data_IF_732425949890
#
_entry.id   IF_732425949890
#
_cell.length_a   1.000
_cell.length_b   1.000
_cell.length_c   1.000
_cell.angle_alpha   90.00
_cell.angle_beta   90.00
_cell.angle_gamma   90.00
#
_symmetry.space_group_name_H-M   'P 1'
#
loop_
_entity.id
_entity.type
_entity.pdbx_description
1 polymer ?
#
# COMPACT_ATOMS: atom_id res chain seq x y z
N UNK A 1 45.75 42.88 38.22
CA UNK A 1 45.83 42.12 37.62
C UNK A 1 46.43 40.90 38.07
N UNK A 2 45.16 39.90 38.23
CA UNK A 2 45.36 38.35 38.81
C UNK A 2 44.53 37.95 38.00
N UNK A 3 45.04 36.33 36.96
CA UNK A 3 44.64 35.30 37.05
C UNK A 3 44.96 34.16 36.69
N UNK A 4 45.30 33.50 38.12
CA UNK A 4 46.05 32.17 37.60
C UNK A 4 45.34 31.17 37.78
N UNK A 5 45.85 30.35 36.99
CA UNK A 5 45.47 29.09 36.37
C UNK A 5 45.22 27.92 38.19
N UNK A 6 44.22 27.37 37.98
CA UNK A 6 44.06 26.10 38.82
C UNK A 6 43.39 25.28 38.15
N UNK A 7 44.56 23.93 37.88
CA UNK A 7 44.32 22.28 37.90
C UNK A 7 43.68 22.24 39.07
N UNK A 8 42.19 21.36 38.63
CA UNK A 8 42.01 20.36 40.08
C UNK A 8 41.65 19.18 39.45
N UNK A 9 42.54 18.20 39.95
CA UNK A 9 41.72 16.77 39.98
C UNK A 9 40.99 15.61 39.94
N UNK A 10 41.15 14.85 39.50
CA UNK A 10 39.81 13.77 39.11
C UNK A 10 39.72 12.88 39.99
N UNK A 11 39.33 12.64 41.02
CA UNK A 11 39.20 11.29 41.83
C UNK A 11 37.95 10.24 41.25
N UNK A 12 38.17 8.94 40.25
CA UNK A 12 37.81 8.22 40.30
C UNK A 12 37.07 7.42 42.07
N UNK A 13 35.74 6.98 42.18
CA UNK A 13 34.97 6.03 42.85
C UNK A 13 33.89 5.74 42.48
N UNK A 14 34.81 3.88 42.42
CA UNK A 14 33.74 2.82 42.16
C UNK A 14 32.76 2.87 43.21
N UNK A 15 31.65 2.59 42.72
CA UNK A 15 31.04 1.81 43.87
C UNK A 15 29.80 0.93 43.07
N UNK A 16 29.80 0.02 42.64
CA UNK A 16 29.48 -1.28 42.22
C UNK A 16 28.21 -1.10 43.60
N UNK A 17 26.40 -1.27 43.14
CA UNK A 17 25.71 -2.22 44.39
C UNK A 17 24.37 -2.49 43.71
N UNK A 18 24.33 -3.91 43.46
CA UNK A 18 22.81 -4.22 42.94
C UNK A 18 21.58 -3.82 43.61
N UNK A 19 20.80 -3.50 43.00
CA UNK A 19 19.49 -4.11 43.53
C UNK A 19 18.62 -4.21 42.68
N UNK A 20 18.38 -5.87 42.75
CA UNK A 20 16.92 -6.30 42.28
C UNK A 20 15.87 -5.72 42.66
N UNK A 21 15.11 -5.00 41.36
CA UNK A 21 14.04 -4.55 41.70
C UNK A 21 12.84 -4.20 40.39
N UNK A 22 12.90 -5.64 39.60
CA UNK A 22 11.17 -5.40 39.40
C UNK A 22 10.78 -4.39 37.99
N UNK A 23 11.54 -4.48 36.51
CA UNK A 23 11.20 -4.21 35.77
C UNK A 23 10.15 -5.08 34.95
N UNK A 24 9.21 -5.22 34.82
CA UNK A 24 8.26 -6.24 34.40
C UNK A 24 7.64 -4.92 33.91
N UNK A 25 8.14 -3.84 32.85
CA UNK A 25 8.25 -3.30 32.31
C UNK A 25 7.85 -3.83 30.83
N UNK A 26 6.66 -3.67 30.30
CA UNK A 26 5.61 -3.14 29.28
C UNK A 26 6.41 -3.13 27.82
N UNK A 27 7.06 -5.16 27.64
CA UNK A 27 6.35 -4.93 26.18
C UNK A 27 5.07 -4.58 25.85
N UNK A 28 4.51 -3.49 25.99
CA UNK A 28 3.72 -2.81 24.80
C UNK A 28 4.72 -3.37 23.65
N UNK A 29 3.96 -4.17 22.70
CA UNK A 29 3.87 -4.90 21.26
C UNK A 29 3.15 -3.88 20.97
N UNK A 30 3.97 -2.49 20.50
CA UNK A 30 3.20 -1.45 19.41
C UNK A 30 2.02 -2.59 18.32
N UNK A 31 1.02 -2.73 18.52
CA UNK A 31 0.05 -3.45 17.87
C UNK A 31 0.18 -2.33 16.46
N UNK A 32 0.79 -2.13 15.79
CA UNK A 32 0.88 -1.33 15.26
C UNK A 32 0.34 -2.59 13.68
N UNK A 33 -1.04 -2.22 13.92
CA UNK A 33 -1.72 -2.61 12.82
C UNK A 33 -1.32 -2.05 11.25
N UNK A 34 -0.84 -2.91 10.65
CA UNK A 34 -0.18 -1.99 9.08
C UNK A 34 -1.54 -2.16 8.40
N UNK A 35 -1.27 -0.74 8.18
CA UNK A 35 -2.55 -0.45 7.71
C UNK A 35 -2.17 -0.64 6.20
N UNK A 36 -2.98 -2.33 5.80
CA UNK A 36 -2.95 -2.86 4.36
C UNK A 36 -4.53 -2.94 4.30
N UNK A 37 -5.02 -2.37 2.71
CA UNK A 37 -5.91 -2.77 2.01
C UNK A 37 -6.42 -4.41 2.00
N UNK A 38 -7.71 -4.53 2.42
CA UNK A 38 -8.11 -5.99 2.24
C UNK A 38 -8.41 -6.57 0.52
N UNK A 39 -6.98 -6.82 0.10
CA UNK A 39 -6.87 -7.35 -1.33
C UNK A 39 -7.33 -8.85 -1.28
N UNK A 40 -8.24 -9.31 -2.06
CA UNK A 40 -8.13 -10.68 -1.77
C UNK A 40 -8.18 -11.22 -3.26
N UNK A 41 -7.87 -10.57 -4.23
CA UNK A 41 -7.35 -11.06 -5.89
C UNK A 41 -7.35 -9.86 -6.90
N UNK A 42 -6.51 -9.70 -8.00
CA UNK A 42 -6.75 -9.07 -9.12
C UNK A 42 -6.94 -9.59 -10.19
N UNK A 43 -7.58 -9.14 -11.41
CA UNK A 43 -7.63 -9.55 -12.70
C UNK A 43 -6.93 -8.11 -13.82
N UNK A 44 -6.06 -8.54 -14.28
CA UNK A 44 -5.19 -9.46 -14.28
C UNK A 44 -4.43 -9.77 -13.25
N UNK A 45 -3.73 -10.91 -12.82
CA UNK A 45 -2.83 -11.27 -11.56
C UNK A 45 -1.96 -10.38 -11.46
N UNK A 46 -1.30 -10.14 -10.38
CA UNK A 46 0.41 -9.84 -10.14
C UNK A 46 1.18 -10.37 -11.02
N UNK A 47 1.86 -9.55 -11.88
CA UNK A 47 2.70 -10.23 -12.89
C UNK A 47 2.02 -11.00 -14.02
N UNK A 48 1.07 -11.09 -13.92
CA UNK A 48 0.29 -11.49 -14.98
C UNK A 48 0.84 -11.35 -16.53
N UNK A 49 1.33 -12.04 -17.43
CA UNK A 49 2.17 -11.59 -18.47
C UNK A 49 0.69 -11.81 -19.80
N UNK A 50 0.82 -11.53 -21.06
CA UNK A 50 -0.03 -11.75 -22.40
C UNK A 50 -1.47 -11.14 -21.97
N UNK A 51 -1.48 -9.93 -21.70
CA UNK A 51 -2.87 -9.53 -21.15
C UNK A 51 -3.36 -9.03 -22.26
N UNK A 52 -4.31 -9.17 -22.89
CA UNK A 52 -5.05 -8.85 -24.10
C UNK A 52 -4.70 -7.11 -23.72
N UNK A 53 -4.68 -6.80 -25.26
CA UNK A 53 -5.13 -4.97 -24.48
C UNK A 53 -6.21 -4.26 -24.70
N UNK A 54 -7.46 -4.62 -24.48
CA UNK A 54 -8.61 -4.47 -24.42
C UNK A 54 -8.86 -5.79 -23.23
N UNK A 55 -8.29 -5.76 -21.74
CA UNK A 55 -8.75 -7.00 -20.80
C UNK A 55 -10.03 -6.25 -19.73
N UNK A 56 -10.79 -6.99 -19.45
CA UNK A 56 -10.96 -6.40 -17.81
C UNK A 56 -10.40 -6.32 -16.88
N UNK A 57 -9.95 -5.36 -16.43
CA UNK A 57 -9.58 -5.01 -15.42
C UNK A 57 -10.30 -4.57 -13.79
N UNK A 58 -9.70 -5.74 -12.80
CA UNK A 58 -10.83 -5.58 -11.71
C UNK A 58 -9.66 -6.04 -10.09
N UNK A 59 -10.09 -5.01 -9.18
CA UNK A 59 -9.66 -5.79 -7.41
C UNK A 59 -10.91 -6.06 -7.22
N UNK A 60 -11.04 -7.36 -6.39
CA UNK A 60 -11.62 -7.87 -5.63
C UNK A 60 -11.05 -7.85 -4.16
N UNK A 61 -11.87 -7.16 -2.99
CA UNK A 61 -11.75 -6.83 -2.19
C UNK A 61 -11.82 -8.02 -0.68
N UNK A 62 -11.25 -8.42 0.14
CA UNK A 62 -11.17 -9.76 1.06
C UNK A 62 -12.43 -9.36 2.12
N UNK A 63 -13.62 -9.62 2.26
CA UNK A 63 -14.25 -9.49 2.91
C UNK A 63 -14.33 -9.92 4.65
N UNK A 64 -13.28 -10.82 4.35
CA UNK A 64 -12.75 -11.62 6.12
C UNK A 64 -11.43 -10.94 6.55
N UNK A 65 -11.16 -10.08 5.79
CA UNK A 65 -9.91 -9.33 6.03
C UNK A 65 -9.78 -8.70 7.14
N UNK A 66 -8.70 -8.60 8.71
CA UNK A 66 -8.86 -7.79 9.54
C UNK A 66 -9.32 -6.12 9.22
N UNK A 67 -9.04 -5.60 8.08
CA UNK A 67 -8.86 -4.22 7.86
C UNK A 67 -10.05 -4.37 7.20
N UNK A 68 -10.69 -4.70 6.57
CA UNK A 68 -11.98 -4.79 5.23
C UNK A 68 -13.12 -3.84 5.96
N UNK A 69 -13.49 -3.69 7.34
CA UNK A 69 -14.81 -3.24 7.85
C UNK A 69 -14.06 -1.48 8.13
N UNK A 70 -12.73 -1.27 8.33
CA UNK A 70 -12.21 -0.02 8.19
C UNK A 70 -12.34 0.95 7.07
N UNK A 71 -12.27 0.34 5.77
CA UNK A 71 -11.76 0.62 4.45
C UNK A 71 -13.16 0.27 3.80
N UNK A 72 -13.92 -0.39 4.03
CA UNK A 72 -15.26 -0.38 3.39
C UNK A 72 -16.45 0.95 3.14
N UNK A 73 -16.36 1.91 4.18
CA UNK A 73 -17.07 3.17 4.18
C UNK A 73 -16.17 4.00 2.71
N UNK A 74 -14.56 3.92 2.63
CA UNK A 74 -14.26 4.97 1.45
C UNK A 74 -14.63 3.96 0.50
N UNK A 75 -14.53 2.80 0.71
CA UNK A 75 -15.10 2.44 -1.20
C UNK A 75 -16.17 2.69 -1.34
N UNK A 76 -17.35 1.88 -0.36
CA UNK A 76 -18.56 2.46 -0.72
C UNK A 76 -19.46 4.04 -0.53
N UNK A 77 -18.38 4.77 -0.75
CA UNK A 77 -18.33 6.45 -0.38
C UNK A 77 -17.75 6.93 -2.17
N UNK A 78 -16.91 5.82 -2.87
CA UNK A 78 -16.34 6.18 -3.60
C UNK A 78 -15.00 7.35 -3.53
N UNK A 79 -14.57 7.19 -2.04
CA UNK A 79 -13.58 8.19 -1.22
C UNK A 79 -12.16 7.16 -1.70
N UNK A 80 -11.96 6.44 -3.33
CA UNK A 80 -10.77 6.47 -3.52
C UNK A 80 -10.14 6.65 -4.58
N UNK A 81 -8.72 6.05 -5.25
CA UNK A 81 -8.79 6.62 -6.49
C UNK A 81 -7.82 5.06 -7.03
N UNK A 82 -7.95 5.12 -8.72
CA UNK A 82 -7.28 4.07 -9.44
C UNK A 82 -6.11 4.93 -10.13
N UNK A 83 -4.52 4.34 -10.09
CA UNK A 83 -3.64 5.09 -11.02
C UNK A 83 -3.13 3.61 -11.87
N UNK A 84 -3.18 3.68 -13.02
CA UNK A 84 -2.94 3.34 -14.36
C UNK A 84 -1.57 3.59 -14.89
N UNK A 85 -0.21 3.60 -14.97
CA UNK A 85 1.22 4.03 -15.19
C UNK A 85 1.25 5.67 -14.44
N UNK A 86 0.56 5.92 -13.03
CA UNK A 86 0.60 6.79 -13.04
C UNK A 86 -0.78 8.13 -13.08
N UNK A 87 -1.36 7.58 -13.99
CA UNK A 87 -2.61 8.48 -14.84
C UNK A 87 -4.05 7.66 -14.38
N UNK A 88 -4.87 9.22 -13.44
CA UNK A 88 -5.86 8.46 -12.78
C UNK A 88 -6.87 8.06 -14.24
N UNK A 89 -7.30 6.63 -13.77
CA UNK A 89 -8.15 5.97 -14.64
C UNK A 89 -10.07 6.23 -13.71
N UNK A 90 -11.18 5.86 -15.10
CA UNK A 90 -12.01 5.73 -14.62
C UNK A 90 -12.48 4.39 -13.71
N UNK A 91 -13.19 4.65 -12.87
CA UNK A 91 -13.61 2.96 -11.85
C UNK A 91 -14.88 2.82 -11.06
N UNK A 92 -15.68 2.24 -11.02
CA UNK A 92 -16.57 1.35 -10.29
C UNK A 92 -16.07 0.61 -8.88
N UNK A 93 -16.96 1.33 -8.42
CA UNK A 93 -17.27 0.27 -7.28
C UNK A 93 -18.77 -0.55 -7.08
N UNK A 94 -18.49 -2.11 -6.78
CA UNK A 94 -19.80 -2.79 -6.57
C UNK A 94 -19.82 -3.51 -5.50
N UNK A 95 -20.46 -2.62 -4.52
CA UNK A 95 -21.15 -2.98 -3.26
C UNK A 95 -21.23 -4.32 -2.60
N UNK A 96 -21.61 -4.81 -3.77
CA UNK A 96 -22.67 -6.45 -3.63
C UNK A 96 -21.02 -7.70 -3.71
N UNK A 97 -20.65 -7.16 -4.52
CA UNK A 97 -19.33 -8.27 -4.88
C UNK A 97 -18.21 -7.54 -4.82
N UNK A 98 -17.83 -6.75 -3.56
CA UNK A 98 -16.71 -6.00 -3.34
C UNK A 98 -15.75 -6.12 -4.26
N UNK A 99 -16.50 -5.74 -5.64
CA UNK A 99 -15.08 -5.71 -6.76
C UNK A 99 -15.00 -4.33 -6.99
N UNK A 100 -14.13 -3.70 -7.41
CA UNK A 100 -13.43 -2.58 -8.13
C UNK A 100 -13.44 -2.86 -9.59
N UNK A 101 -13.81 -2.42 -10.25
CA UNK A 101 -13.64 -2.25 -11.94
C UNK A 101 -13.29 -0.99 -12.78
N UNK A 102 -12.03 -1.48 -13.44
CA UNK A 102 -11.70 -0.20 -14.36
C UNK A 102 -12.75 0.03 -15.51
N UNK A 103 -12.81 0.84 -16.07
CA UNK A 103 -14.29 1.10 -16.79
C UNK A 103 -13.75 1.70 -18.49
N UNK A 104 -12.34 1.83 -18.27
CA UNK A 104 -11.83 2.64 -19.68
C UNK A 104 -10.47 2.16 -19.98
N UNK A 105 -9.84 1.07 -19.65
CA UNK A 105 -8.28 0.41 -20.13
C UNK A 105 -8.21 0.12 -21.47
N UNK A 106 -7.83 1.42 -22.18
CA UNK A 106 -7.07 0.69 -23.39
C UNK A 106 -5.50 0.79 -23.40
N UNK A 107 -4.66 0.01 -23.25
CA UNK A 107 -3.75 -0.55 -23.34
C UNK A 107 -2.56 -0.95 -24.86
N UNK A 108 -1.85 -0.28 -24.68
CA UNK A 108 -0.74 -0.77 -25.96
C UNK A 108 0.03 -2.09 -26.01
N UNK A 109 0.42 -2.41 -27.20
CA UNK A 109 0.67 -4.13 -26.95
C UNK A 109 2.44 -3.67 -26.52
N UNK A 110 3.00 -5.00 -26.08
CA UNK A 110 4.18 -4.90 -25.77
C UNK A 110 4.71 -4.14 -24.54
N UNK A 111 3.77 -4.20 -23.33
CA UNK A 111 3.66 -2.79 -22.17
C UNK A 111 3.66 -3.16 -20.90
N UNK A 112 4.55 -2.82 -19.95
CA UNK A 112 4.60 -2.72 -18.60
C UNK A 112 3.67 -1.97 -18.05
N UNK A 113 2.21 -2.23 -17.34
CA UNK A 113 1.51 -1.72 -16.83
C UNK A 113 1.62 -2.10 -15.35
N UNK A 114 1.61 -1.07 -14.62
CA UNK A 114 1.81 -1.13 -12.58
C UNK A 114 -0.09 -0.11 -12.79
N UNK A 115 -0.41 -0.61 -12.22
CA UNK A 115 -1.88 -0.70 -11.21
C UNK A 115 -1.40 0.02 -9.75
N UNK A 116 -2.10 0.97 -9.59
CA UNK A 116 -2.37 1.42 -7.83
C UNK A 116 -3.74 2.14 -7.50
N UNK A 117 -3.80 0.93 -6.56
CA UNK A 117 -5.22 1.79 -5.55
C UNK A 117 -4.43 2.59 -4.78
N UNK A 118 -5.01 3.59 -4.09
CA UNK A 118 -5.24 4.62 -3.23
C UNK A 118 -6.98 4.68 -2.58
N UNK A 119 -6.89 4.76 -1.23
CA UNK A 119 -7.67 5.23 -0.39
C UNK A 119 -8.05 6.71 0.08
N UNK A 120 -8.97 7.59 -0.01
CA UNK A 120 -8.69 8.90 0.24
C UNK A 120 -9.21 9.15 1.32
N UNK A 121 -8.59 9.53 3.08
CA UNK A 121 -8.84 9.56 4.18
C UNK A 121 -10.38 10.89 3.92
N UNK A 122 -11.16 10.55 4.16
CA UNK A 122 -12.70 11.71 3.59
C UNK A 122 -12.14 12.74 5.08
N UNK A 123 -12.00 13.67 5.10
CA UNK A 123 -11.92 14.87 5.37
C UNK A 123 -12.98 15.30 6.98
N UNK A 124 -14.21 14.80 6.52
CA UNK A 124 -15.62 14.59 7.43
C UNK A 124 -15.42 13.37 8.34
N UNK A 125 -14.58 12.13 8.25
CA UNK A 125 -15.28 11.72 9.12
C UNK A 125 -14.33 11.71 10.47
N UNK A 126 -14.93 11.46 11.45
CA UNK A 126 -14.13 11.60 13.10
C UNK A 126 -13.16 10.28 13.25
N UNK A 127 -13.05 9.91 12.09
CA UNK A 127 -12.51 8.17 12.17
C UNK A 127 -11.08 8.75 11.72
N UNK A 128 -10.16 8.41 12.23
CA UNK A 128 -8.71 8.13 12.04
C UNK A 128 -8.63 7.37 10.56
N UNK A 129 -9.33 7.29 9.30
CA UNK A 129 -8.74 6.47 8.41
C UNK A 129 -7.61 7.19 8.01
N UNK A 130 -6.54 6.65 8.06
CA UNK A 130 -5.37 6.77 6.58
C UNK A 130 -5.44 6.13 5.80
N UNK A 131 -4.64 7.19 5.10
CA UNK A 131 -4.77 6.84 3.45
C UNK A 131 -3.72 5.32 3.82
N UNK A 132 -4.26 3.92 2.86
CA UNK A 132 -3.67 3.17 2.41
C UNK A 132 -3.28 3.38 0.63
N UNK A 133 -2.46 2.26 0.25
CA UNK A 133 -2.54 1.86 -0.86
C UNK A 133 -1.79 0.37 -1.41
N UNK A 134 -2.33 0.21 -2.61
CA UNK A 134 -2.15 -1.12 -3.00
C UNK A 134 -1.50 -1.04 -4.65
N UNK A 135 -0.61 -1.82 -4.72
CA UNK A 135 0.13 -1.77 -6.03
C UNK A 135 0.31 -2.95 -6.58
N UNK A 136 -0.07 -3.43 -8.04
CA UNK A 136 0.27 -4.76 -8.72
C UNK A 136 0.56 -4.31 -10.12
N UNK A 137 1.50 -5.17 -11.07
CA UNK A 137 1.97 -4.83 -12.38
C UNK A 137 1.86 -5.93 -13.12
N UNK A 138 1.31 -6.15 -14.54
CA UNK A 138 1.13 -7.29 -15.52
C UNK A 138 1.63 -6.14 -17.14
N UNK A 139 1.73 -7.82 -18.06
CA UNK A 139 2.42 -7.07 -19.27
C UNK A 139 1.69 -7.40 -19.94
N UNK A 140 1.21 -6.74 -21.62
CA UNK A 140 0.50 -6.95 -22.25
C UNK A 140 0.63 -7.95 -23.01
N UNK A 141 0.27 -8.57 -24.42
CA UNK A 141 0.55 -9.29 -24.99
C UNK A 141 1.29 -8.48 -26.38
N UNK A 142 2.03 -9.47 -26.70
CA UNK A 142 3.09 -8.65 -28.15
C UNK A 142 2.10 -8.61 -29.31
N UNK A 143 2.18 -7.54 -29.82
CA UNK A 143 1.50 -7.63 -31.08
C UNK A 143 2.21 -8.42 -32.68
N UNK A 144 1.21 -9.77 -33.18
CA UNK A 144 1.05 -10.53 -34.00
C UNK A 144 1.44 -9.89 -35.10
N UNK A 145 3.13 -9.89 -35.58
CA UNK A 145 3.01 -9.28 -37.09
C UNK A 145 2.92 -10.31 -37.65
N UNK A 146 2.10 -10.69 -38.69
CA UNK A 146 1.54 -11.60 -39.94
C UNK A 146 3.03 -11.42 -40.97
N UNK A 147 3.61 -12.56 -40.86
CA UNK A 147 4.52 -12.58 -41.83
C UNK A 147 3.57 -12.71 -43.23
N UNK A 148 3.49 -11.45 -43.99
CA UNK A 148 3.41 -11.81 -45.45
C UNK A 148 4.43 -12.68 -46.04
N UNK A 149 3.98 -13.98 -46.38
CA UNK A 149 5.67 -14.53 -47.54
C UNK A 149 4.94 -13.78 -48.80
N UNK A 150 6.18 -13.04 -49.34
CA UNK A 150 5.84 -12.90 -50.64
C UNK A 150 6.37 -14.60 -51.33
N UNK A 151 5.57 -14.81 -52.21
CA UNK A 151 6.24 -16.37 -52.83
C UNK A 151 6.65 -14.96 -54.58
#
# INVERSE_FOLDING_TARGET
MVMAFCILLIPVISTANNTEKSEKDSLKKSNDIAFELPILKTTPANTEEMVPVNPKISIELDSKHKNFNRFREQFEKGAFEILLNDNVVDSSFDSFNKIITINNAKLKFDSQYTLKLKTKANYKSNNDVKNASYSFTFFTEVEDFEVISIE
#
